data_IF_733911444401
#
_entry.id   IF_733911444401
#
_cell.length_a   1.000
_cell.length_b   1.000
_cell.length_c   1.000
_cell.angle_alpha   90.00
_cell.angle_beta   90.00
_cell.angle_gamma   90.00
#
_symmetry.space_group_name_H-M   'P 1'
#
loop_
_entity.id
_entity.type
_entity.pdbx_description
1 polymer ?
#
# COMPACT_ATOMS: atom_id res chain seq x y z
N UNK A 1 -46.73 -16.07 8.02
CA UNK A 1 -45.70 -14.55 9.30
C UNK A 1 -44.72 -14.78 7.66
N UNK A 2 -44.78 -13.82 7.51
CA UNK A 2 -43.50 -13.33 6.40
C UNK A 2 -42.30 -12.72 7.42
N UNK A 3 -41.51 -13.40 7.25
CA UNK A 3 -40.45 -11.64 8.45
C UNK A 3 -40.24 -10.97 7.18
N UNK A 4 -40.01 -10.01 7.48
CA UNK A 4 -39.37 -8.83 6.65
C UNK A 4 -38.30 -8.97 7.25
N UNK A 5 -37.74 -9.71 5.74
CA UNK A 5 -35.88 -9.45 5.93
C UNK A 5 -35.51 -7.82 5.66
N UNK A 6 -35.07 -7.08 6.82
CA UNK A 6 -34.82 -6.18 7.28
C UNK A 6 -33.09 -6.52 5.82
N UNK A 7 -33.27 -5.76 5.03
CA UNK A 7 -32.31 -5.78 3.71
C UNK A 7 -31.42 -4.37 4.64
N UNK A 8 -30.32 -4.62 5.15
CA UNK A 8 -29.66 -3.69 5.41
C UNK A 8 -28.69 -3.21 4.62
N UNK A 9 -28.98 -2.28 3.58
CA UNK A 9 -28.75 -1.34 2.90
C UNK A 9 -26.77 -1.85 2.95
N UNK A 10 -26.18 -2.06 2.15
CA UNK A 10 -25.00 -1.83 1.87
C UNK A 10 -24.41 -0.74 1.33
N UNK A 11 -23.59 0.31 2.15
CA UNK A 11 -23.16 1.64 2.00
C UNK A 11 -21.54 1.40 1.58
N UNK A 12 -21.44 1.78 0.51
CA UNK A 12 -19.85 1.92 -0.36
C UNK A 12 -19.56 3.25 -0.44
N UNK A 13 -18.24 3.46 -0.86
CA UNK A 13 -17.95 4.66 -0.96
C UNK A 13 -16.51 4.27 -1.89
N UNK A 14 -16.34 5.57 -2.68
CA UNK A 14 -15.39 5.08 -4.03
C UNK A 14 -14.18 5.63 -3.16
N UNK A 15 -14.15 6.56 -2.25
CA UNK A 15 -13.12 7.55 -1.79
C UNK A 15 -13.10 8.37 -0.68
N UNK A 16 -12.27 9.50 -0.97
CA UNK A 16 -12.45 10.71 0.40
C UNK A 16 -11.77 12.20 -0.39
N UNK A 17 -12.07 12.61 -0.42
CA UNK A 17 -11.87 13.92 -0.84
C UNK A 17 -11.91 15.30 0.12
N UNK A 18 -10.76 15.59 0.67
CA UNK A 18 -10.65 16.79 1.31
C UNK A 18 -11.97 16.27 2.59
N UNK A 19 -12.18 15.25 3.21
CA UNK A 19 -12.98 14.83 4.50
C UNK A 19 -14.05 14.58 3.79
N UNK A 20 -14.96 14.97 2.43
CA UNK A 20 -15.65 14.47 2.25
C UNK A 20 -15.37 12.88 1.20
N UNK A 21 -17.15 12.17 1.78
CA UNK A 21 -17.06 11.30 0.91
C UNK A 21 -17.43 11.09 -0.54
N UNK A 22 -16.43 10.69 -1.28
CA UNK A 22 -16.93 10.44 -2.74
C UNK A 22 -17.85 9.32 -3.09
N UNK A 23 -18.66 9.52 -3.98
CA UNK A 23 -19.85 8.83 -4.91
C UNK A 23 -18.83 8.09 -5.83
N UNK A 24 -19.17 6.40 -6.18
CA UNK A 24 -19.16 6.16 -7.55
C UNK A 24 -19.43 7.03 -8.71
N UNK A 25 -18.07 6.72 -9.92
CA UNK A 25 -18.36 7.46 -11.20
C UNK A 25 -19.90 6.86 -11.71
N UNK A 26 -20.47 7.66 -12.24
CA UNK A 26 -21.75 7.39 -13.00
C UNK A 26 -21.45 5.99 -13.65
N UNK A 27 -22.57 5.04 -14.06
CA UNK A 27 -22.66 4.08 -14.31
C UNK A 27 -22.08 3.28 -14.36
N UNK A 28 -21.43 3.13 -12.89
CA UNK A 28 -20.42 2.04 -12.11
C UNK A 28 -21.30 0.40 -12.34
N UNK A 29 -21.23 0.04 -12.73
CA UNK A 29 -21.70 -1.61 -12.86
C UNK A 29 -20.41 -2.83 -13.22
N UNK A 30 -21.36 -3.79 -12.30
CA UNK A 30 -20.56 -5.19 -12.11
C UNK A 30 -20.63 -5.98 -10.49
N UNK A 31 -19.56 -6.32 -10.19
CA UNK A 31 -19.38 -7.21 -9.48
C UNK A 31 -18.65 -6.51 -8.44
N UNK A 32 -18.72 -7.04 -7.03
CA UNK A 32 -18.18 -6.87 -5.26
C UNK A 32 -17.23 -8.66 -5.47
N UNK A 33 -16.31 -8.77 -5.51
CA UNK A 33 -15.46 -9.79 -5.07
C UNK A 33 -14.15 -10.24 -4.12
N UNK A 34 -14.37 -10.81 -3.57
CA UNK A 34 -13.29 -10.99 -2.50
C UNK A 34 -11.62 -11.09 -3.37
N UNK A 35 -10.75 -10.58 -3.26
CA UNK A 35 -9.26 -10.49 -3.53
C UNK A 35 -8.69 -11.37 -2.40
N UNK A 36 -7.64 -11.97 -2.80
CA UNK A 36 -6.82 -12.50 -2.01
C UNK A 36 -5.57 -12.37 -2.96
N UNK A 37 -4.25 -11.14 -2.87
CA UNK A 37 -3.57 -11.53 -3.44
C UNK A 37 -2.27 -12.75 -3.45
N UNK A 38 -2.02 -13.61 -4.56
CA UNK A 38 -1.23 -14.55 -4.60
C UNK A 38 -0.11 -14.59 -3.42
N UNK A 39 0.07 -15.53 -2.29
CA UNK A 39 1.28 -15.68 -1.87
C UNK A 39 0.91 -14.55 -0.45
N UNK A 40 0.00 -13.62 -0.21
CA UNK A 40 -0.64 -12.82 0.70
C UNK A 40 -0.28 -13.77 2.05
N UNK A 41 -0.27 -13.13 2.96
CA UNK A 41 -0.59 -13.83 4.47
C UNK A 41 -2.14 -13.52 4.49
N UNK A 42 -2.78 -14.44 5.26
CA UNK A 42 -4.19 -14.77 5.35
C UNK A 42 -4.90 -13.25 6.23
N UNK A 43 -4.05 -12.36 6.72
CA UNK A 43 -4.40 -11.03 6.83
C UNK A 43 -5.09 -10.15 6.59
N UNK A 44 -4.32 -10.06 4.76
CA UNK A 44 -4.95 -9.26 3.79
C UNK A 44 -5.34 -9.76 2.70
N UNK A 45 -6.42 -9.34 2.34
CA UNK A 45 -7.22 -9.48 2.06
C UNK A 45 -8.39 -8.33 1.67
N UNK A 46 -9.21 -8.22 0.39
CA UNK A 46 -9.73 -6.95 -0.01
C UNK A 46 -10.95 -7.79 -0.20
N UNK A 47 -12.25 -6.43 -0.24
CA UNK A 47 -13.26 -6.95 -1.47
C UNK A 47 -12.86 -5.98 -3.00
N UNK A 48 -12.72 -6.05 -4.13
CA UNK A 48 -12.52 -5.15 -4.87
C UNK A 48 -14.02 -5.34 -5.70
N UNK A 49 -13.82 -4.41 -6.35
CA UNK A 49 -15.46 -3.60 -7.49
C UNK A 49 -14.78 -3.91 -9.23
N UNK A 50 -15.03 -5.16 -10.00
CA UNK A 50 -15.20 -5.19 -11.38
C UNK A 50 -16.17 -4.77 -11.64
N UNK A 51 -15.91 -3.95 -12.87
CA UNK A 51 -16.56 -3.39 -13.88
C UNK A 51 -16.76 -4.54 -14.91
N UNK A 52 -18.48 -4.45 -15.52
CA UNK A 52 -18.42 -5.86 -15.66
C UNK A 52 -20.06 -4.94 -16.82
N UNK A 53 -20.69 -4.89 -18.15
CA UNK A 53 -21.79 -4.70 -18.50
C UNK A 53 -22.78 -5.62 -18.20
N UNK A 54 -23.00 -7.40 -17.89
CA UNK A 54 -23.36 -8.20 -17.92
C UNK A 54 -23.27 -9.23 -17.11
N UNK A 55 -23.63 -10.11 -16.83
CA UNK A 55 -23.26 -11.30 -16.09
C UNK A 55 -22.33 -12.30 -16.19
N UNK A 56 -21.87 -12.12 -16.92
CA UNK A 56 -21.04 -12.81 -17.80
C UNK A 56 -19.71 -12.53 -17.99
N UNK A 57 -19.32 -11.13 -18.16
CA UNK A 57 -18.46 -10.09 -18.67
C UNK A 57 -17.56 -10.15 -16.77
N UNK A 58 -17.85 -11.27 -15.96
CA UNK A 58 -16.75 -10.89 -15.16
C UNK A 58 -15.16 -11.29 -15.15
N UNK A 59 -14.78 -12.73 -16.10
CA UNK A 59 -13.48 -12.42 -16.37
C UNK A 59 -12.92 -11.54 -17.62
N UNK A 60 -13.86 -11.23 -17.96
CA UNK A 60 -13.06 -9.64 -19.06
C UNK A 60 -13.06 -8.06 -18.52
N UNK A 61 -13.57 -8.32 -17.21
CA UNK A 61 -13.75 -7.18 -16.44
C UNK A 61 -13.04 -6.46 -16.19
N UNK A 62 -12.85 -5.56 -15.72
CA UNK A 62 -11.38 -4.80 -15.27
C UNK A 62 -11.66 -4.36 -13.81
N UNK A 63 -10.88 -3.83 -12.77
CA UNK A 63 -10.81 -3.26 -11.76
C UNK A 63 -11.36 -1.77 -11.32
N UNK A 64 -11.94 -1.83 -11.00
CA UNK A 64 -12.70 -0.17 -10.90
C UNK A 64 -11.42 0.78 -10.03
N UNK A 65 -10.95 1.36 -10.50
CA UNK A 65 -9.72 2.21 -10.03
C UNK A 65 -10.22 3.18 -9.12
N UNK A 66 -9.65 3.40 -7.90
CA UNK A 66 -8.98 4.00 -7.25
C UNK A 66 -8.95 5.83 -7.45
N UNK A 67 -9.41 6.90 -7.00
CA UNK A 67 -9.02 8.21 -7.61
C UNK A 67 -7.18 8.44 -7.68
N UNK A 68 -6.98 7.44 -7.19
CA UNK A 68 -5.25 6.88 -6.80
C UNK A 68 -4.23 6.03 -7.89
N UNK A 69 -5.29 5.76 -8.86
CA UNK A 69 -4.75 4.48 -10.24
C UNK A 69 -4.80 3.48 -9.13
N UNK A 70 -5.36 2.93 -8.45
CA UNK A 70 -5.02 1.73 -7.88
C UNK A 70 -6.82 0.94 -7.74
N UNK A 71 -6.64 -0.32 -7.75
CA UNK A 71 -7.64 -1.30 -7.28
C UNK A 71 -8.94 -0.76 -6.20
N UNK A 72 -9.96 -0.20 -6.49
CA UNK A 72 -10.35 0.27 -5.60
C UNK A 72 -10.76 -1.08 -4.57
N UNK A 73 -10.59 -0.68 -3.02
CA UNK A 73 -11.43 -1.98 -2.51
C UNK A 73 -11.35 -1.79 -0.94
N UNK A 74 -12.10 -2.30 -0.14
CA UNK A 74 -12.32 -2.35 1.15
C UNK A 74 -11.64 -3.46 1.91
N UNK A 75 -10.56 -3.48 2.55
CA UNK A 75 -9.96 -4.42 3.00
C UNK A 75 -10.35 -5.26 3.91
N UNK A 76 -9.75 -6.34 4.49
CA UNK A 76 -9.80 -6.85 5.69
C UNK A 76 -10.09 -6.35 6.99
N UNK A 77 -9.16 -5.43 6.95
CA UNK A 77 -8.68 -4.80 8.18
C UNK A 77 -9.76 -3.87 8.68
N UNK A 78 -10.08 -3.28 7.45
CA UNK A 78 -11.98 -2.72 7.60
C UNK A 78 -13.30 -3.59 7.55
N UNK A 79 -12.96 -4.53 6.91
CA UNK A 79 -13.89 -5.53 7.20
C UNK A 79 -14.40 -6.02 8.14
N UNK A 80 -12.98 -6.41 9.46
CA UNK A 80 -13.37 -6.97 10.03
C UNK A 80 -14.07 -5.88 11.52
N UNK A 81 -13.76 -4.61 11.22
CA UNK A 81 -13.95 -3.81 12.60
C UNK A 81 -15.13 -2.84 12.43
N UNK A 82 -15.33 -2.58 10.75
CA UNK A 82 -16.69 -1.79 10.97
C UNK A 82 -17.98 -1.96 10.88
N UNK A 83 -18.87 -1.47 11.55
CA UNK A 83 -19.89 -2.03 11.62
C UNK A 83 -21.06 -2.59 10.59
N UNK A 84 -20.99 -1.28 9.65
CA UNK A 84 -21.69 -1.39 8.08
C UNK A 84 -21.14 -2.44 7.41
N UNK A 85 -19.98 -3.62 7.52
CA UNK A 85 -19.69 -4.39 6.88
C UNK A 85 -19.98 -5.77 7.66
N UNK A 86 -20.63 -5.90 8.23
CA UNK A 86 -21.08 -6.88 8.92
C UNK A 86 -21.81 -8.47 8.33
N UNK A 87 -22.35 -7.90 7.46
CA UNK A 87 -23.76 -8.66 6.24
C UNK A 87 -22.05 -9.12 5.50
N UNK A 88 -21.18 -8.44 5.03
CA UNK A 88 -20.36 -9.22 4.16
C UNK A 88 -19.29 -9.45 4.90
N UNK A 89 -18.94 -9.67 5.97
CA UNK A 89 -18.10 -10.24 6.86
C UNK A 89 -18.85 -11.14 7.16
N UNK A 90 -19.87 -11.91 7.66
CA UNK A 90 -20.82 -12.87 7.69
C UNK A 90 -20.58 -13.92 6.58
N UNK A 91 -20.96 -13.10 5.26
CA UNK A 91 -21.24 -13.46 4.24
C UNK A 91 -19.45 -14.37 3.93
N UNK A 92 -18.61 -13.69 3.88
CA UNK A 92 -17.50 -14.11 3.80
C UNK A 92 -16.90 -15.46 4.61
N UNK A 93 -17.23 -15.49 5.41
CA UNK A 93 -17.24 -16.48 6.16
C UNK A 93 -18.04 -17.63 6.40
N UNK A 94 -19.04 -17.45 5.89
CA UNK A 94 -20.01 -18.64 5.49
C UNK A 94 -19.63 -19.69 4.37
N UNK A 95 -19.19 -18.41 3.35
CA UNK A 95 -18.23 -18.80 2.20
C UNK A 95 -16.94 -19.90 2.21
N UNK A 96 -16.04 -19.65 3.69
CA UNK A 96 -14.98 -20.20 4.25
C UNK A 96 -13.95 -19.28 3.36
N UNK A 97 -14.15 -17.97 2.92
CA UNK A 97 -13.45 -17.26 2.07
C UNK A 97 -12.19 -16.24 3.19
N UNK A 98 -12.36 -16.09 4.66
CA UNK A 98 -12.22 -16.18 6.45
C UNK A 98 -12.69 -17.21 6.90
N UNK A 99 -11.86 -16.07 7.89
CA UNK A 99 -12.10 -17.66 9.07
C UNK A 99 -12.25 -16.20 10.42
N UNK A 100 -12.95 -16.57 11.91
CA UNK A 100 -13.08 -15.86 12.65
C UNK A 100 -11.83 -15.80 13.69
N UNK A 101 -10.72 -16.64 13.25
CA UNK A 101 -9.39 -16.38 13.96
C UNK A 101 -9.02 -14.75 12.97
N UNK A 102 -9.10 -15.07 11.55
CA UNK A 102 -8.44 -13.66 10.73
C UNK A 102 -8.70 -12.52 11.31
N UNK A 103 -10.30 -12.46 11.37
CA UNK A 103 -11.12 -11.28 12.06
C UNK A 103 -10.81 -11.13 13.13
N UNK A 104 -10.64 -11.76 13.89
CA UNK A 104 -10.08 -11.40 15.36
C UNK A 104 -8.76 -10.73 15.10
N UNK A 105 -7.83 -11.42 14.54
CA UNK A 105 -6.77 -10.80 14.57
C UNK A 105 -6.06 -9.30 13.91
N UNK A 106 -7.22 -9.39 12.58
CA UNK A 106 -7.55 -8.14 11.91
C UNK A 106 -8.04 -6.77 13.42
N UNK A 107 -9.16 -7.38 13.58
CA UNK A 107 -9.86 -6.43 15.18
C UNK A 107 -8.43 -5.66 15.80
N UNK A 108 -7.67 -6.84 16.79
CA UNK A 108 -6.83 -6.44 17.25
C UNK A 108 -5.38 -5.84 16.71
N UNK A 109 -5.18 -5.79 15.62
CA UNK A 109 -4.46 -4.88 14.93
C UNK A 109 -4.91 -3.30 14.28
N UNK A 110 -6.13 -3.34 14.44
CA UNK A 110 -6.56 -2.16 14.01
C UNK A 110 -6.63 -1.25 15.22
N UNK A 111 -6.85 -1.96 16.11
CA UNK A 111 -7.21 -1.60 17.46
C UNK A 111 -5.77 -1.05 18.05
N UNK A 112 -4.58 -1.63 17.92
CA UNK A 112 -3.21 -1.35 17.80
C UNK A 112 -2.82 -0.35 17.11
N UNK A 113 -2.87 0.09 15.73
CA UNK A 113 -3.11 1.13 14.63
C UNK A 113 -2.92 1.93 15.15
N UNK A 114 -4.40 2.32 15.79
CA UNK A 114 -5.22 3.33 16.53
C UNK A 114 -4.32 3.75 17.66
N UNK A 115 -4.34 3.32 19.04
CA UNK A 115 -3.71 3.59 19.97
C UNK A 115 -2.51 4.25 19.60
N UNK A 116 -1.45 3.89 18.52
CA UNK A 116 -0.46 4.39 18.31
C UNK A 116 -0.56 5.57 17.70
N UNK A 117 -1.83 6.22 17.45
CA UNK A 117 -1.84 8.05 16.76
C UNK A 117 -1.81 7.41 15.19
N UNK A 118 -1.74 5.97 14.52
CA UNK A 118 -2.01 5.84 12.97
C UNK A 118 -2.95 5.92 12.00
N UNK A 119 -4.15 6.37 12.99
CA UNK A 119 -5.79 6.25 12.79
C UNK A 119 -5.44 5.45 11.70
N UNK A 120 -6.05 4.45 11.03
CA UNK A 120 -5.88 3.35 9.66
C UNK A 120 -5.97 4.71 8.69
N UNK A 121 -4.17 4.77 8.79
CA UNK A 121 -3.49 5.61 7.26
C UNK A 121 -4.69 5.11 5.92
N UNK A 122 -4.79 6.38 5.35
CA UNK A 122 -6.31 6.29 4.31
C UNK A 122 -5.75 5.63 2.98
N UNK A 123 -4.23 4.81 2.92
CA UNK A 123 -3.37 4.06 2.19
C UNK A 123 -2.57 3.05 3.06
N UNK A 124 -3.43 1.97 2.27
CA UNK A 124 -2.95 0.59 3.15
C UNK A 124 -2.03 -0.28 2.07
N UNK A 125 -0.87 0.38 2.23
CA UNK A 125 0.41 -0.25 2.05
C UNK A 125 0.87 -1.32 2.83
N UNK A 126 0.47 -2.71 2.39
CA UNK A 126 0.82 -3.72 2.79
C UNK A 126 1.87 -4.52 2.36
N UNK A 127 3.34 -4.53 2.70
CA UNK A 127 4.01 -4.90 2.28
C UNK A 127 4.34 -6.31 3.16
N UNK A 128 4.38 -7.73 2.52
CA UNK A 128 4.96 -8.89 2.69
C UNK A 128 6.23 -9.48 2.00
N UNK A 129 6.44 -8.95 0.62
CA UNK A 129 7.81 -9.30 0.68
C UNK A 129 8.31 -7.94 -0.33
N UNK A 130 9.65 -8.64 -0.72
CA UNK A 130 10.57 -7.00 -1.55
C UNK A 130 10.14 -7.32 -2.70
N UNK A 131 10.25 -6.04 -3.96
CA UNK A 131 9.66 -5.99 -4.98
C UNK A 131 8.36 -5.78 -4.91
N UNK A 132 7.21 -6.12 -3.98
CA UNK A 132 6.12 -5.54 -3.83
C UNK A 132 6.03 -3.91 -4.26
N UNK A 133 5.26 -3.70 -5.28
CA UNK A 133 4.97 -3.10 -5.61
C UNK A 133 3.48 -2.09 -4.64
N UNK A 134 3.79 -0.55 -4.36
CA UNK A 134 3.50 0.27 -3.55
C UNK A 134 3.60 1.87 -3.87
N UNK A 135 2.54 2.77 -3.09
CA UNK A 135 1.98 3.98 -3.51
C UNK A 135 2.45 4.53 -2.67
N UNK A 136 3.29 5.70 -3.41
CA UNK A 136 4.07 7.13 -2.08
C UNK A 136 3.68 8.46 -3.10
N UNK A 137 3.56 9.13 -1.82
CA UNK A 137 3.46 10.60 -2.47
C UNK A 137 5.12 11.32 -2.36
N UNK A 138 5.28 12.12 -3.54
CA UNK A 138 7.10 11.98 -3.89
C UNK A 138 6.89 13.25 -2.90
N UNK A 139 5.86 13.95 -2.42
CA UNK A 139 6.28 15.47 -1.39
C UNK A 139 5.94 14.73 0.08
N UNK A 140 6.14 13.55 0.54
CA UNK A 140 6.01 12.95 2.07
C UNK A 140 7.28 12.87 2.76
N UNK A 141 7.12 13.32 3.74
CA UNK A 141 8.41 13.53 4.44
C UNK A 141 8.62 12.09 5.22
N UNK A 142 7.72 10.88 5.00
CA UNK A 142 7.89 9.76 5.52
C UNK A 142 7.39 8.81 4.57
N UNK A 143 7.79 7.21 4.50
CA UNK A 143 7.06 6.74 3.45
C UNK A 143 6.62 5.38 5.18
N UNK A 144 5.46 5.33 4.84
CA UNK A 144 4.67 4.37 5.72
C UNK A 144 4.44 2.72 5.33
N UNK A 145 4.15 1.75 6.07
CA UNK A 145 3.76 0.72 5.73
C UNK A 145 3.61 -0.25 6.50
N UNK A 146 2.89 -1.00 6.41
CA UNK A 146 1.82 -1.58 7.10
C UNK A 146 3.22 -3.15 6.42
N UNK A 147 3.91 -3.74 7.44
CA UNK A 147 4.69 -5.55 7.38
C UNK A 147 3.75 -6.19 8.16
N UNK A 148 3.74 -7.43 7.27
CA UNK A 148 2.42 -8.57 7.73
C UNK A 148 2.94 -9.67 7.02
N UNK A 149 2.79 -10.68 8.36
CA UNK A 149 2.82 -12.34 8.26
C UNK A 149 1.63 -12.64 8.53
N UNK A 150 2.17 -14.34 8.67
CA UNK A 150 0.79 -15.16 8.77
C UNK A 150 0.24 -14.79 10.51
N UNK A 151 1.34 -14.79 11.44
CA UNK A 151 1.13 -14.24 12.28
C UNK A 151 1.17 -12.97 13.01
N UNK A 152 1.96 -12.03 12.96
CA UNK A 152 2.25 -10.44 13.10
C UNK A 152 1.92 -9.38 12.08
N UNK A 153 1.73 -8.42 12.92
CA UNK A 153 1.81 -7.18 11.82
C UNK A 153 2.59 -5.81 12.13
N UNK A 154 3.63 -5.58 11.55
CA UNK A 154 4.25 -4.35 12.06
C UNK A 154 3.90 -3.32 11.22
N UNK A 155 4.42 -2.10 11.97
CA UNK A 155 4.15 -0.92 11.41
C UNK A 155 5.91 -0.55 10.86
N UNK A 156 5.92 -0.16 9.71
CA UNK A 156 7.30 0.84 9.02
C UNK A 156 7.52 1.78 8.61
N UNK A 157 8.26 2.53 8.78
CA UNK A 157 8.50 4.12 9.14
C UNK A 157 9.93 4.22 8.90
N UNK A 158 10.21 4.64 7.13
CA UNK A 158 11.07 5.07 6.66
C UNK A 158 11.12 6.54 6.58
N UNK A 159 12.50 7.06 6.86
CA UNK A 159 12.76 8.37 6.18
C UNK A 159 12.62 8.48 4.73
N UNK A 160 11.70 9.37 3.83
CA UNK A 160 11.37 8.76 2.69
C UNK A 160 12.84 9.37 2.03
N UNK A 161 12.92 8.60 0.69
CA UNK A 161 14.17 8.99 -0.02
C UNK A 161 13.86 10.11 -1.32
N UNK A 162 12.82 11.10 -0.66
CA UNK A 162 12.35 12.03 -1.58
C UNK A 162 12.50 12.95 -1.18
N UNK A 163 13.31 13.36 0.60
CA UNK A 163 13.34 14.37 1.16
C UNK A 163 14.75 15.15 0.90
N UNK A 164 15.29 16.12 0.71
CA UNK A 164 16.24 16.73 0.70
C UNK A 164 16.81 17.20 2.15
N UNK A 165 17.12 16.44 2.93
CA UNK A 165 17.82 16.38 4.32
C UNK A 165 18.72 17.78 4.63
N UNK A 166 19.01 18.79 3.50
CA UNK A 166 19.54 19.48 3.72
C UNK A 166 18.51 20.95 3.79
N UNK A 167 17.16 21.03 3.52
CA UNK A 167 16.33 21.81 3.62
C UNK A 167 15.35 20.96 4.39
N UNK A 168 15.10 20.08 4.93
CA UNK A 168 14.53 19.11 6.05
C UNK A 168 13.01 19.49 4.86
N UNK A 169 13.15 19.19 3.24
CA UNK A 169 11.64 19.20 2.57
C UNK A 169 11.67 18.31 1.66
N UNK A 170 10.89 18.02 0.80
CA UNK A 170 10.74 17.10 -0.22
C UNK A 170 10.51 18.03 -1.57
N UNK A 171 12.02 18.36 -2.76
CA UNK A 171 11.42 19.23 -3.84
C UNK A 171 10.50 18.96 -4.79
N UNK A 172 10.09 17.64 -5.01
CA UNK A 172 9.14 17.38 -5.78
C UNK A 172 7.86 16.81 -5.23
N UNK A 173 6.36 17.97 -5.87
CA UNK A 173 5.33 16.82 -6.15
C UNK A 173 5.26 15.78 -7.14
N UNK A 174 3.82 15.77 -6.91
CA UNK A 174 3.30 14.16 -7.82
C UNK A 174 3.15 12.69 -7.03
N UNK A 175 3.06 11.75 -7.32
CA UNK A 175 2.97 10.62 -7.04
C UNK A 175 3.34 9.55 -8.44
N UNK A 176 3.70 8.37 -7.53
CA UNK A 176 4.19 7.09 -8.09
C UNK A 176 3.80 5.59 -7.26
N UNK A 177 3.81 4.76 -8.35
CA UNK A 177 3.88 3.34 -7.43
C UNK A 177 5.78 3.30 -7.55
N UNK A 178 6.11 2.92 -6.37
CA UNK A 178 7.66 2.06 -5.95
C UNK A 178 7.64 0.92 -5.29
N UNK A 179 8.95 0.34 -5.67
CA UNK A 179 8.72 -1.15 -4.99
C UNK A 179 10.50 -0.59 -4.07
N UNK A 180 10.41 -1.24 -3.22
CA UNK A 180 11.93 -1.63 -2.20
C UNK A 180 12.39 -2.91 -2.64
N UNK A 181 13.74 -2.71 -3.41
CA UNK A 181 14.62 -3.98 -3.77
C UNK A 181 15.87 -3.59 -2.96
N UNK A 182 16.05 -5.37 -2.55
CA UNK A 182 17.92 -5.27 -1.93
C UNK A 182 18.55 -4.12 -2.87
N UNK A 183 20.12 -3.34 -1.94
CA UNK A 183 21.14 -2.79 -2.29
C UNK A 183 22.33 -3.22 -1.88
N UNK A 184 23.04 -3.62 -2.53
CA UNK A 184 24.39 -3.90 -2.19
C UNK A 184 25.29 -2.76 -2.45
N UNK A 185 25.74 -1.96 -1.33
CA UNK A 185 26.25 -0.80 -0.72
C UNK A 185 27.63 -1.50 -1.26
N UNK A 186 28.63 -0.78 -1.78
CA UNK A 186 30.25 -1.02 -2.40
C UNK A 186 30.61 -0.65 -1.21
N UNK A 187 30.34 0.09 -0.42
CA UNK A 187 31.37 1.25 0.75
C UNK A 187 30.80 0.11 2.07
N UNK A 188 29.74 -0.48 2.18
CA UNK A 188 28.76 -1.28 2.94
C UNK A 188 28.11 -2.37 2.63
N UNK A 189 29.13 -3.55 2.44
CA UNK A 189 28.54 -4.73 1.95
C UNK A 189 27.92 -5.64 2.85
N UNK A 190 28.21 -5.68 4.04
CA UNK A 190 27.73 -6.06 5.20
C UNK A 190 26.15 -5.60 5.46
N UNK A 191 25.89 -4.48 5.51
CA UNK A 191 24.47 -3.80 5.70
C UNK A 191 23.53 -4.43 4.82
N UNK A 192 22.95 -4.76 5.16
CA UNK A 192 21.30 -5.07 4.58
C UNK A 192 20.23 -4.00 4.01
N UNK A 193 20.87 -3.26 2.84
CA UNK A 193 20.38 -2.10 2.75
C UNK A 193 19.42 -2.14 1.31
N UNK A 194 17.96 -1.56 1.53
CA UNK A 194 17.15 -1.14 0.19
C UNK A 194 17.23 0.20 -0.12
N UNK A 195 16.93 0.43 -1.47
CA UNK A 195 16.81 1.36 -2.93
C UNK A 195 15.16 1.24 -3.06
N UNK A 196 14.32 2.40 -3.51
CA UNK A 196 13.12 2.59 -3.47
C UNK A 196 13.46 2.59 -5.34
N UNK A 197 12.66 1.85 -5.98
CA UNK A 197 12.82 1.86 -7.79
C UNK A 197 11.07 2.51 -7.97
N UNK A 198 11.19 3.33 -8.97
CA UNK A 198 10.15 3.92 -9.18
C UNK A 198 9.52 3.17 -10.49
N UNK A 199 8.68 2.95 -10.05
CA UNK A 199 7.93 1.38 -11.12
C UNK A 199 6.87 2.41 -12.16
N UNK A 200 6.61 3.59 -12.07
CA UNK A 200 5.35 4.44 -12.62
C UNK A 200 4.98 5.39 -12.21
N UNK A 201 5.04 6.31 -12.57
CA UNK A 201 4.54 8.47 -12.16
C UNK A 201 2.68 8.26 -12.35
N UNK A 202 2.29 8.15 -11.23
CA UNK A 202 0.98 8.16 -11.67
C UNK A 202 0.49 9.71 -11.73
N UNK A 203 0.81 10.81 -11.01
CA UNK A 203 0.88 12.44 -11.12
C UNK A 203 2.09 12.88 -11.52
N UNK A 204 2.33 13.80 -12.52
CA UNK A 204 3.32 14.57 -13.43
C UNK A 204 3.96 15.19 -12.12
N UNK A 205 5.79 14.40 -11.78
CA UNK A 205 6.44 15.31 -11.44
C UNK A 205 6.46 16.27 -11.46
N UNK A 206 6.96 17.42 -10.63
CA UNK A 206 6.90 18.77 -10.52
C UNK A 206 7.84 19.22 -9.57
N UNK A 207 8.42 20.61 -9.66
CA UNK A 207 9.44 20.98 -8.65
C UNK A 207 8.52 21.77 -8.00
N UNK A 208 8.73 22.00 -6.62
CA UNK A 208 8.04 22.96 -5.35
C UNK A 208 8.86 23.53 -5.22
N UNK A 209 10.23 23.93 -5.01
CA UNK A 209 11.12 24.72 -4.84
C UNK A 209 11.71 25.53 -5.44
N UNK A 210 11.94 26.69 -5.81
CA UNK A 210 12.37 27.72 -6.20
C UNK A 210 13.82 27.43 -6.53
N UNK A 211 14.49 27.93 -7.74
CA UNK A 211 16.02 27.68 -7.89
C UNK A 211 16.63 26.15 -7.11
N UNK A 212 16.00 24.98 -7.07
CA UNK A 212 16.36 23.97 -6.95
C UNK A 212 17.32 23.44 -7.21
N UNK A 213 18.76 22.76 -6.59
CA UNK A 213 20.06 22.75 -7.56
C UNK A 213 19.74 20.68 -7.47
N UNK A 214 18.53 20.30 -7.57
CA UNK A 214 18.40 19.14 -8.27
C UNK A 214 19.14 18.21 -7.23
N UNK A 215 19.63 18.34 -6.13
CA UNK A 215 20.53 17.13 -5.85
C UNK A 215 19.96 16.27 -5.22
N UNK A 216 18.23 15.75 -4.70
CA UNK A 216 17.30 14.73 -5.09
C UNK A 216 17.35 14.74 -6.57
N UNK A 217 17.75 13.77 -7.19
CA UNK A 217 16.95 13.93 -8.49
C UNK A 217 15.85 13.67 -8.77
N UNK A 218 14.82 14.02 -9.88
CA UNK A 218 13.28 13.60 -10.21
C UNK A 218 13.07 12.64 -10.49
N UNK A 219 12.18 12.00 -8.92
CA UNK A 219 11.56 10.51 -9.63
C UNK A 219 11.20 10.29 -10.79
N UNK A 220 11.88 9.37 -11.22
CA UNK A 220 11.94 8.67 -12.92
C UNK A 220 11.61 7.17 -13.07
N UNK A 221 10.37 6.81 -13.88
CA UNK A 221 10.07 5.80 -13.94
C UNK A 221 11.19 4.77 -14.47
N UNK A 222 11.13 3.35 -13.83
CA UNK A 222 11.94 2.86 -14.20
C UNK A 222 13.59 2.80 -13.70
N UNK A 223 14.09 3.93 -12.44
CA UNK A 223 14.94 4.20 -12.31
C UNK A 223 14.97 4.18 -10.77
N UNK A 224 16.42 3.71 -10.18
CA UNK A 224 16.25 4.09 -8.50
C UNK A 224 16.13 5.23 -8.37
N UNK A 225 15.51 5.67 -7.07
CA UNK A 225 15.54 7.11 -6.62
C UNK A 225 17.14 7.62 -6.09
N UNK A 226 17.59 9.21 -6.59
CA UNK A 226 19.02 8.81 -6.91
C UNK A 226 19.13 10.53 -6.04
N UNK A 227 20.52 10.95 -5.75
CA UNK A 227 20.91 12.06 -5.51
C UNK A 227 22.40 12.41 -5.81
N UNK A 228 22.81 13.51 -6.03
CA UNK A 228 24.23 14.20 -6.16
C UNK A 228 24.81 14.63 -5.51
N UNK A 229 25.94 14.69 -4.97
CA UNK A 229 26.88 15.51 -4.42
C UNK A 229 27.38 16.54 -5.28
N UNK A 230 27.55 17.74 -5.75
CA UNK A 230 28.18 18.39 -6.62
C UNK A 230 29.71 18.35 -7.54
N UNK A 231 30.00 16.99 -7.14
CA UNK A 231 30.96 16.59 -7.82
C UNK A 231 30.95 15.14 -7.85
N UNK A 232 29.87 14.51 -7.63
CA UNK A 232 29.94 12.98 -7.86
C UNK A 232 29.15 12.12 -8.88
N UNK A 233 29.11 11.23 -9.34
CA UNK A 233 27.97 10.81 -10.10
C UNK A 233 26.99 10.27 -9.34
N UNK A 234 25.46 10.25 -9.89
CA UNK A 234 24.08 10.23 -9.20
C UNK A 234 24.17 9.00 -8.19
N UNK A 235 23.73 9.00 -6.94
CA UNK A 235 23.87 7.83 -6.04
C UNK A 235 22.77 7.30 -5.92
N UNK A 236 22.11 6.19 -5.49
CA UNK A 236 21.00 5.64 -5.17
C UNK A 236 21.05 6.01 -3.92
N UNK A 237 19.72 6.47 -3.63
CA UNK A 237 19.00 6.64 -1.94
C UNK A 237 18.98 5.58 -1.33
N UNK A 238 19.96 4.63 -0.42
CA UNK A 238 19.54 3.51 0.66
C UNK A 238 19.17 3.94 2.08
N UNK A 239 18.37 2.69 2.38
CA UNK A 239 18.22 3.38 3.64
C UNK A 239 18.55 1.93 4.39
N UNK A 240 19.25 1.85 5.53
CA UNK A 240 19.49 0.50 6.58
C UNK A 240 17.90 -0.06 6.72
N UNK A 241 17.43 -1.22 6.62
CA UNK A 241 16.14 -1.96 7.05
C UNK A 241 17.14 -2.56 8.19
N UNK A 242 16.27 -1.62 9.52
CA UNK A 242 16.52 -2.36 10.58
C UNK A 242 15.61 -3.68 10.80
N UNK A 243 16.80 -5.19 11.02
CA UNK A 243 15.89 -5.86 10.46
C UNK A 243 15.12 -6.72 11.09
N UNK A 244 14.52 -6.09 12.79
CA UNK A 244 13.83 -7.23 13.24
C UNK A 244 12.18 -6.68 12.97
N UNK A 245 11.71 -5.69 12.39
CA UNK A 245 10.86 -5.87 11.78
C UNK A 245 10.56 -6.03 10.39
N UNK A 246 11.39 -6.51 9.92
CA UNK A 246 11.36 -6.74 8.20
C UNK A 246 11.88 -8.06 8.20
N UNK A 247 13.08 -8.72 8.75
CA UNK A 247 13.08 -10.07 8.66
C UNK A 247 11.98 -11.10 8.99
N UNK A 248 11.10 -10.64 10.25
CA UNK A 248 10.70 -11.49 10.80
C UNK A 248 9.12 -11.05 10.22
N UNK A 249 8.54 -9.90 9.70
CA UNK A 249 7.73 -9.73 8.50
C UNK A 249 7.76 -9.88 7.35
N UNK A 250 8.77 -10.31 6.23
CA UNK A 250 8.55 -10.43 4.82
C UNK A 250 9.27 -12.07 4.41
N UNK A 251 9.99 -13.09 5.82
CA UNK A 251 9.67 -14.33 5.21
C UNK A 251 11.30 -14.19 4.20
N UNK A 252 12.47 -13.20 4.01
CA UNK A 252 13.54 -12.97 4.22
C UNK A 252 14.51 -14.30 4.37
N UNK A 253 15.30 -15.03 3.11
CA UNK A 253 16.15 -15.75 3.51
C UNK A 253 17.00 -15.41 4.55
N UNK A 254 17.86 -15.96 5.09
CA UNK A 254 18.97 -15.23 5.78
C UNK A 254 19.87 -14.53 5.11
N UNK A 255 20.69 -15.00 3.80
CA UNK A 255 21.37 -14.27 3.10
C UNK A 255 20.75 -14.11 1.80
N UNK A 256 20.81 -13.12 1.25
CA UNK A 256 19.93 -12.19 0.06
C UNK A 256 20.48 -12.94 -1.71
N UNK A 257 21.85 -13.32 -1.21
CA UNK A 257 22.16 -13.81 -2.51
C UNK A 257 21.56 -14.98 -3.42
N UNK A 258 20.64 -15.47 -2.53
CA UNK A 258 19.79 -16.33 -3.41
C UNK A 258 18.07 -16.01 -3.57
N UNK A 259 18.29 -15.21 -4.03
CA UNK A 259 16.47 -14.42 -4.51
C UNK A 259 17.04 -14.21 -6.52
N UNK A 260 16.36 -15.34 -7.03
CA UNK A 260 16.07 -15.03 -8.92
C UNK A 260 15.38 -13.90 -8.96
#
# INVERSE_FOLDING_TARGET
MGASVSTRTLRLSYGRQGGKIMKFPPETRGFLYYHKPPKAPPLVGDIRFRIAQNLTGFDDGMDLLSPKSRPWHVSLLVLATVPRYAAVREQLMQEGLITPTVVKKCAMLRKHLNDAGHGVMRWENFLYYLRQPFYVAFHSGTVQFLTVTNEKVGICSLPTPFLDWRMQTSPYGGSGIVQLEPYVDPERPDENRVAFRVLRVIEPVHVLLKDYDYYIHPPTEGSLVQRSFSWQAPAAITRSLDTDSLRSAMMLPPNYGDIP
#
